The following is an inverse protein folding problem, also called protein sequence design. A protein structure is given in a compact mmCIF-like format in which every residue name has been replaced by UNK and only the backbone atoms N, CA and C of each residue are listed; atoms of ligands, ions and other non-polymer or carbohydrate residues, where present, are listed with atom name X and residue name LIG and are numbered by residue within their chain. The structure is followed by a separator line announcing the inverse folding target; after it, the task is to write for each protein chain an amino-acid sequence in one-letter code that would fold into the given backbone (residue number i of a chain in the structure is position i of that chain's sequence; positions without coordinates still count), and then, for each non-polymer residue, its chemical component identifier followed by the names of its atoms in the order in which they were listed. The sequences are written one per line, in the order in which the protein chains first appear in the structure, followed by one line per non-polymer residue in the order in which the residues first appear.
data_IF_167369807998
#
_entry.id   IF_167369807998
#
_cell.length_a   1.000
_cell.length_b   1.000
_cell.length_c   1.000
_cell.angle_alpha   90.00
_cell.angle_beta   90.00
_cell.angle_gamma   90.00
#
_symmetry.space_group_name_H-M   'P 1'
#
loop_
_entity.id
_entity.type
_entity.pdbx_description
1 polymer ?
#
# COMPACT_ATOMS: atom_id res chain seq x y z
N UNK A 1 2.04 -0.46 -9.36
CA UNK A 1 1.75 0.32 -10.37
C UNK A 1 3.14 0.81 -10.28
N UNK A 2 2.85 1.50 -11.60
CA UNK A 2 4.18 2.51 -11.93
C UNK A 2 3.40 3.73 -12.51
N UNK A 3 3.69 4.67 -11.79
CA UNK A 3 3.03 6.11 -12.69
C UNK A 3 4.15 6.88 -13.19
N UNK A 4 3.97 7.23 -14.57
CA UNK A 4 5.63 8.10 -14.96
C UNK A 4 4.88 9.41 -15.49
N UNK A 5 5.75 10.59 -15.61
CA UNK A 5 5.34 11.65 -16.24
C UNK A 5 5.67 12.85 -15.52
N UNK A 6 6.15 14.08 -16.07
CA UNK A 6 6.70 15.18 -15.50
C UNK A 6 5.79 15.52 -14.34
N UNK A 7 6.72 16.71 -13.52
CA UNK A 7 6.14 17.41 -11.83
C UNK A 7 4.87 17.51 -12.03
N UNK A 8 3.97 17.72 -11.15
CA UNK A 8 2.38 18.34 -11.53
C UNK A 8 1.50 17.49 -12.47
N UNK A 9 1.80 16.67 -12.87
CA UNK A 9 0.96 15.95 -13.68
C UNK A 9 -0.32 14.89 -12.80
N UNK A 10 -0.34 15.46 -11.61
CA UNK A 10 -1.54 14.64 -10.79
C UNK A 10 -1.28 12.96 -10.53
N UNK A 11 0.09 12.42 -10.47
CA UNK A 11 0.61 11.40 -10.31
C UNK A 11 0.24 10.34 -8.81
N UNK A 12 0.07 11.53 -7.68
CA UNK A 12 0.03 11.27 -6.84
C UNK A 12 -1.86 11.64 -6.03
N UNK A 13 -2.27 12.29 -6.59
CA UNK A 13 -3.97 12.37 -6.69
C UNK A 13 -4.35 11.39 -7.83
N UNK A 14 -4.00 10.62 -8.48
CA UNK A 14 -4.78 9.45 -9.31
C UNK A 14 -3.89 8.12 -8.55
N UNK A 15 -2.70 7.98 -8.10
CA UNK A 15 -2.82 6.98 -7.10
C UNK A 15 -3.70 6.79 -5.79
N UNK A 16 -4.12 8.03 -5.26
CA UNK A 16 -4.71 8.34 -3.82
C UNK A 16 -6.09 8.00 -4.21
N UNK A 17 -6.96 7.99 -5.37
CA UNK A 17 -8.13 7.72 -5.72
C UNK A 17 -8.27 6.32 -6.63
N UNK A 18 -6.74 5.66 -6.70
CA UNK A 18 -7.46 3.98 -7.59
C UNK A 18 -7.74 3.23 -6.46
N UNK A 19 -7.56 3.73 -5.11
CA UNK A 19 -7.83 2.99 -4.20
C UNK A 19 -9.51 3.02 -3.85
N UNK A 20 -10.27 4.42 -4.25
CA UNK A 20 -11.02 4.54 -3.69
C UNK A 20 -12.28 4.23 -5.24
N UNK A 21 -11.85 3.72 -6.17
CA UNK A 21 -12.50 2.90 -7.22
C UNK A 21 -12.58 1.16 -7.39
N UNK A 22 -11.62 0.66 -6.35
CA UNK A 22 -11.86 -0.55 -6.49
C UNK A 22 -12.98 -1.32 -5.63
N UNK A 23 -13.18 -2.39 -5.58
CA UNK A 23 -14.51 -3.09 -5.59
C UNK A 23 -13.43 -3.09 -3.78
N UNK A 24 -14.71 -3.69 -3.00
CA UNK A 24 -14.52 -3.98 -1.51
C UNK A 24 -13.44 -5.41 -1.93
N UNK A 25 -12.71 -5.67 -0.49
CA UNK A 25 -11.91 -6.82 -0.80
C UNK A 25 -13.23 -7.96 -0.16
N UNK A 26 -12.38 -9.17 -0.58
CA UNK A 26 -13.68 -10.37 -0.03
C UNK A 26 -12.89 -10.32 1.30
N UNK A 27 -13.68 -11.75 1.99
CA UNK A 27 -13.25 -12.30 3.29
C UNK A 27 -12.03 -12.79 3.20
N UNK A 28 -11.52 -13.31 2.10
CA UNK A 28 -10.42 -14.04 2.35
C UNK A 28 -8.98 -13.13 2.35
N UNK A 29 -9.64 -11.99 1.29
CA UNK A 29 -8.25 -10.76 1.05
C UNK A 29 -8.03 -10.25 2.15
N UNK A 30 -9.19 -9.83 3.04
CA UNK A 30 -9.13 -8.99 4.42
C UNK A 30 -8.25 -9.54 5.44
N UNK A 31 -8.28 -11.07 5.70
CA UNK A 31 -8.02 -12.24 6.47
C UNK A 31 -6.09 -12.07 5.92
N UNK A 32 -6.16 -11.94 4.98
CA UNK A 32 -4.60 -11.97 4.40
C UNK A 32 -4.36 -10.47 4.71
N UNK A 33 -4.67 -9.73 4.36
CA UNK A 33 -4.26 -8.27 4.60
C UNK A 33 -3.86 -8.07 6.29
N UNK A 34 -5.07 -8.37 7.05
CA UNK A 34 -4.91 -8.46 8.23
C UNK A 34 -3.76 -9.31 8.88
N UNK A 35 -3.31 -10.26 8.07
CA UNK A 35 -2.28 -11.47 8.76
C UNK A 35 -1.08 -10.62 8.36
N UNK A 36 -0.62 -9.62 7.52
CA UNK A 36 0.59 -8.86 7.18
C UNK A 36 0.56 -8.11 8.08
N UNK A 37 -0.98 -7.23 8.36
CA UNK A 37 -0.71 -6.07 9.25
C UNK A 37 -0.32 -6.28 10.36
N UNK A 38 -0.65 -7.66 10.74
CA UNK A 38 -0.21 -8.09 12.58
C UNK A 38 0.89 -8.37 12.60
N UNK A 39 1.87 -8.85 11.48
CA UNK A 39 3.29 -8.97 11.61
C UNK A 39 3.78 -7.72 11.27
N UNK A 40 3.14 -7.02 10.63
CA UNK A 40 4.08 -5.44 10.90
C UNK A 40 3.94 -4.78 12.01
N UNK A 41 3.38 -4.80 13.09
CA UNK A 41 3.46 -4.44 14.35
C UNK A 41 2.52 -2.94 14.06
N UNK A 42 1.63 -3.01 13.11
CA UNK A 42 0.62 -2.18 13.08
C UNK A 42 -0.41 -2.67 14.10
N UNK A 43 -1.13 -1.31 14.94
CA UNK A 43 -2.59 -1.40 15.29
C UNK A 43 -2.96 -2.01 14.10
N UNK A 44 -4.29 -3.00 14.68
CA UNK A 44 -5.88 -3.05 13.64
C UNK A 44 -6.56 -2.10 14.40
N UNK A 45 -7.29 -1.93 13.58
CA UNK A 45 -8.70 -1.12 13.96
C UNK A 45 -9.85 -1.61 12.60
N UNK A 46 -10.40 -2.27 13.69
CA UNK A 46 -12.13 -2.69 13.03
C UNK A 46 -12.58 -1.21 11.90
N UNK A 47 -12.59 -0.16 11.81
CA UNK A 47 -12.94 0.03 10.90
C UNK A 47 -12.21 -0.22 9.61
N UNK A 48 -10.97 -0.54 9.83
CA UNK A 48 -10.08 -0.59 8.45
C UNK A 48 -10.63 -2.13 8.02
N UNK A 49 -11.70 -2.61 8.41
CA UNK A 49 -11.70 -4.02 8.14
C UNK A 49 -12.42 -3.97 6.36
N UNK A 50 -11.97 -4.89 5.93
CA UNK A 50 -12.19 -5.12 4.37
C UNK A 50 -12.13 -3.47 3.62
N UNK A 51 -11.17 -2.68 4.59
CA UNK A 51 -10.66 -1.65 3.16
C UNK A 51 -9.18 -1.88 2.68
N UNK A 52 -9.72 -1.58 1.41
CA UNK A 52 -8.03 -1.75 1.04
C UNK A 52 -6.88 -0.66 1.50
N UNK A 53 -5.51 -1.55 1.99
CA UNK A 53 -4.51 -0.35 2.31
C UNK A 53 -4.11 0.15 1.06
N UNK A 54 -3.88 1.63 1.37
CA UNK A 54 -3.03 2.19 0.69
C UNK A 54 -1.97 2.89 1.48
N UNK A 55 -0.62 2.83 0.52
CA UNK A 55 0.36 3.09 1.27
C UNK A 55 0.99 4.22 0.22
N UNK A 56 1.33 6.19 0.86
CA UNK A 56 1.20 6.69 -0.82
C UNK A 56 2.95 6.13 -0.69
N UNK A 57 2.94 6.05 -2.19
CA UNK A 57 4.45 6.03 -2.66
C UNK A 57 5.49 6.96 -1.88
N UNK A 58 5.99 6.15 -1.70
CA UNK A 58 7.84 7.10 -1.43
C UNK A 58 8.17 7.74 -2.14
N UNK A 59 8.55 8.52 -2.61
CA UNK A 59 9.18 9.31 -3.42
C UNK A 59 10.70 8.76 -3.58
N UNK A 60 11.20 7.91 -2.62
CA UNK A 60 12.03 7.68 -2.12
C UNK A 60 12.84 6.11 -3.16
N UNK A 61 11.86 5.38 -3.21
CA UNK A 61 11.60 3.89 -3.08
C UNK A 61 12.49 3.49 -4.76
N UNK A 62 13.80 3.14 -4.10
CA UNK A 62 14.79 2.90 -4.78
C UNK A 62 14.38 1.29 -5.88
N UNK A 63 14.65 0.92 -7.26
CA UNK A 63 14.50 -0.52 -7.58
C UNK A 63 14.85 -1.81 -6.71
N UNK A 64 15.30 -1.70 -6.18
CA UNK A 64 16.02 -2.53 -4.52
C UNK A 64 14.93 -2.42 -3.56
N UNK A 65 14.22 -1.41 -3.47
CA UNK A 65 13.43 -1.06 -2.01
C UNK A 65 11.83 -1.67 -2.49
N UNK A 66 11.88 -1.95 -4.25
CA UNK A 66 10.40 -2.16 -4.91
C UNK A 66 10.60 -4.16 -4.94
N UNK A 67 11.96 -4.97 -5.09
CA UNK A 67 12.46 -6.26 -5.10
C UNK A 67 12.20 -6.63 -4.05
N UNK A 68 12.20 -5.95 -2.86
CA UNK A 68 12.74 -6.82 -1.27
C UNK A 68 14.06 -6.76 -1.15
N UNK A 69 14.68 -6.13 -1.11
CA UNK A 69 16.20 -5.12 -0.88
C UNK A 69 16.93 -6.14 0.41
N UNK A 70 16.93 -7.19 1.15
CA UNK A 70 18.03 -7.30 2.33
C UNK A 70 16.71 -7.42 3.04
N UNK A 71 17.08 -9.00 4.27
CA UNK A 71 16.92 -9.71 5.26
C UNK A 71 16.39 -9.00 6.42
N UNK A 72 16.49 -7.39 6.45
CA UNK A 72 16.13 -6.67 7.79
C UNK A 72 15.47 -5.18 7.64
N UNK A 73 14.32 -5.14 7.36
CA UNK A 73 13.96 -3.65 7.34
C UNK A 73 13.94 -2.97 8.34
N UNK A 74 14.76 -1.83 8.50
CA UNK A 74 15.22 -1.09 9.66
C UNK A 74 14.44 0.47 9.07
N UNK A 75 13.86 1.55 10.41
CA UNK A 75 13.29 2.22 10.60
C UNK A 75 13.12 3.40 9.64
#
# INVERSE_FOLDING_TARGET
MLLFGPPGTGKTMLASRLTSIQPDMTEQEALECAAIKSISGGEFVAQDWCRRPFRTPHHTSSAVALVGGGRNPRP
#
